data_IF_238245438074
#
_entry.id   IF_238245438074
#
_cell.length_a   1.000
_cell.length_b   1.000
_cell.length_c   1.000
_cell.angle_alpha   90.00
_cell.angle_beta   90.00
_cell.angle_gamma   90.00
#
_symmetry.space_group_name_H-M   'P 1'
#
loop_
_entity.id
_entity.type
_entity.pdbx_description
1 polymer ?
#
# COMPACT_ATOMS: atom_id res chain seq x y z
N UNK A 1 40.98 -27.53 19.47
CA UNK A 1 41.41 -25.96 20.39
C UNK A 1 40.77 -25.88 21.70
N UNK A 2 41.48 -26.24 22.46
CA UNK A 2 41.28 -26.19 23.92
C UNK A 2 40.41 -24.76 24.46
N UNK A 3 38.78 -25.55 25.05
CA UNK A 3 38.35 -24.34 25.41
C UNK A 3 38.53 -24.10 26.94
N UNK A 4 39.51 -22.85 27.51
CA UNK A 4 39.68 -22.65 28.79
C UNK A 4 38.64 -22.04 29.46
N UNK A 5 38.04 -22.20 30.13
CA UNK A 5 36.83 -21.42 31.30
C UNK A 5 37.36 -20.67 31.78
N UNK A 6 37.25 -19.53 31.63
CA UNK A 6 37.67 -18.53 32.85
C UNK A 6 36.01 -18.32 33.78
N UNK A 7 35.74 -18.17 34.45
CA UNK A 7 34.80 -18.25 35.78
C UNK A 7 34.89 -16.93 36.50
N UNK A 8 34.14 -16.06 36.30
CA UNK A 8 34.06 -14.82 36.71
C UNK A 8 33.04 -14.84 37.98
N UNK A 9 33.44 -14.52 39.21
CA UNK A 9 32.78 -14.95 40.19
C UNK A 9 31.93 -13.66 40.98
N UNK A 10 30.38 -13.16 39.99
CA UNK A 10 29.78 -12.26 40.84
C UNK A 10 28.65 -12.46 39.71
N UNK A 11 27.46 -12.74 40.60
CA UNK A 11 26.02 -12.90 39.76
C UNK A 11 25.19 -13.82 39.62
N UNK A 12 24.99 -14.69 41.34
CA UNK A 12 24.35 -15.78 41.38
C UNK A 12 22.51 -14.90 40.92
N UNK A 13 21.86 -16.04 40.27
CA UNK A 13 20.52 -16.25 39.94
C UNK A 13 19.57 -14.77 39.15
N UNK A 14 19.67 -15.04 37.91
CA UNK A 14 18.29 -14.57 37.22
C UNK A 14 18.26 -16.01 36.17
N UNK A 15 17.26 -16.53 36.31
CA UNK A 15 16.61 -17.75 35.37
C UNK A 15 16.66 -17.11 34.05
N UNK A 16 17.54 -17.64 32.88
CA UNK A 16 16.89 -17.22 31.52
C UNK A 16 15.71 -18.21 30.69
N UNK A 17 14.89 -17.44 31.18
CA UNK A 17 13.29 -18.12 30.10
C UNK A 17 13.80 -17.63 29.01
N UNK A 18 14.49 -18.99 28.22
CA UNK A 18 14.48 -18.46 26.23
C UNK A 18 13.67 -19.30 26.33
N UNK A 19 12.77 -18.32 25.55
CA UNK A 19 11.21 -18.52 24.98
C UNK A 19 11.81 -19.12 23.14
N UNK A 20 12.69 -20.41 22.99
CA UNK A 20 12.91 -20.88 21.89
C UNK A 20 11.10 -21.23 21.00
N UNK A 21 10.60 -20.37 20.31
CA UNK A 21 9.93 -20.46 19.19
C UNK A 21 10.18 -21.11 17.95
N UNK A 22 11.03 -22.32 17.27
CA UNK A 22 11.41 -21.89 16.05
C UNK A 22 10.31 -21.96 14.76
N UNK A 23 10.08 -20.71 14.33
CA UNK A 23 9.92 -20.27 12.70
C UNK A 23 11.05 -20.28 11.84
N UNK A 24 10.59 -20.67 10.82
CA UNK A 24 11.71 -20.73 9.18
C UNK A 24 12.34 -19.45 8.74
N UNK A 25 12.65 -18.63 9.77
CA UNK A 25 13.08 -17.23 9.52
C UNK A 25 14.52 -17.22 10.75
N UNK A 26 15.42 -17.18 11.12
CA UNK A 26 16.53 -17.85 11.91
C UNK A 26 16.17 -16.81 12.84
N UNK A 27 16.52 -17.44 14.42
CA UNK A 27 16.20 -16.99 15.71
C UNK A 27 16.70 -15.37 15.84
N UNK A 28 15.31 -14.76 16.36
CA UNK A 28 16.01 -13.28 15.64
C UNK A 28 16.14 -13.20 17.46
N UNK A 29 18.16 -12.88 17.28
CA UNK A 29 18.57 -12.58 19.05
C UNK A 29 18.53 -11.26 18.94
N UNK A 30 17.70 -10.80 19.97
CA UNK A 30 17.50 -9.74 20.56
C UNK A 30 19.14 -8.93 21.06
N UNK A 31 20.17 -8.41 20.35
CA UNK A 31 21.08 -8.32 21.07
C UNK A 31 21.18 -7.14 22.63
N UNK A 32 21.24 -7.73 23.00
CA UNK A 32 21.36 -7.05 24.91
C UNK A 32 21.79 -5.82 24.75
N UNK A 33 22.82 -5.28 23.80
CA UNK A 33 22.98 -4.07 23.60
C UNK A 33 21.87 -2.94 23.26
N UNK A 34 21.04 -3.59 22.19
CA UNK A 34 19.83 -2.69 21.89
C UNK A 34 19.07 -2.29 23.06
N UNK A 35 19.12 -3.16 23.93
CA UNK A 35 18.61 -2.41 25.65
C UNK A 35 19.28 -1.16 26.34
N UNK A 36 20.65 -1.76 26.18
CA UNK A 36 21.79 -0.71 26.63
C UNK A 36 21.93 0.22 26.04
N UNK A 37 21.67 0.63 24.56
CA UNK A 37 21.61 1.71 24.01
C UNK A 37 20.25 2.83 23.75
N UNK A 38 19.39 2.65 25.12
CA UNK A 38 18.06 3.42 25.34
C UNK A 38 18.48 3.91 26.41
N UNK A 39 19.73 4.24 27.38
CA UNK A 39 19.77 5.11 28.59
C UNK A 39 20.89 5.85 28.35
N UNK A 40 21.44 6.36 26.54
CA UNK A 40 22.26 7.63 26.76
C UNK A 40 21.46 8.59 25.99
N UNK A 41 20.11 8.72 25.77
CA UNK A 41 19.39 9.92 24.99
C UNK A 41 18.82 10.88 26.26
N UNK A 42 19.36 11.41 27.03
CA UNK A 42 18.65 12.22 27.97
C UNK A 42 17.70 13.47 27.64
N UNK A 43 17.65 13.91 26.19
CA UNK A 43 16.92 15.09 25.65
C UNK A 43 15.59 14.22 24.66
N UNK A 44 15.23 13.08 24.28
CA UNK A 44 14.58 12.07 23.72
C UNK A 44 13.98 11.26 24.59
N UNK A 45 14.14 11.24 25.75
CA UNK A 45 13.55 10.12 27.09
C UNK A 45 12.15 11.36 27.55
N UNK A 46 11.99 12.40 27.62
CA UNK A 46 11.17 13.16 27.87
C UNK A 46 10.01 13.14 26.93
N UNK A 47 10.51 13.03 25.34
CA UNK A 47 9.80 12.80 24.20
C UNK A 47 8.95 11.96 23.83
N UNK A 48 9.41 10.86 24.42
CA UNK A 48 9.22 9.09 24.23
C UNK A 48 7.91 8.95 25.56
N UNK A 49 8.07 9.36 26.92
CA UNK A 49 7.50 9.58 27.90
C UNK A 49 5.94 10.79 27.79
N UNK A 50 5.90 11.56 27.15
CA UNK A 50 5.25 12.70 26.57
C UNK A 50 4.77 12.28 25.59
N UNK A 51 4.63 11.09 24.91
CA UNK A 51 3.68 10.27 23.69
C UNK A 51 3.47 9.01 24.27
N UNK A 52 3.77 8.61 25.43
CA UNK A 52 2.91 7.43 26.35
C UNK A 52 2.07 7.97 26.82
N UNK A 53 1.76 9.14 27.70
CA UNK A 53 1.19 9.79 28.48
C UNK A 53 -0.06 10.23 27.29
N UNK A 54 0.83 10.89 26.41
CA UNK A 54 -0.62 11.73 25.15
C UNK A 54 -1.50 10.31 25.03
N UNK A 55 -1.21 9.67 24.16
CA UNK A 55 -1.54 8.09 23.64
C UNK A 55 -2.44 7.64 24.90
N UNK A 56 -2.31 7.22 26.09
CA UNK A 56 -3.32 7.01 27.34
C UNK A 56 -4.29 7.86 27.28
N UNK A 57 -3.76 9.01 27.52
CA UNK A 57 -4.88 10.25 28.06
C UNK A 57 -6.03 10.62 26.69
N UNK A 58 -5.19 10.49 25.71
CA UNK A 58 -6.39 10.07 24.32
C UNK A 58 -7.30 9.03 24.72
N UNK A 59 -6.61 7.77 24.83
CA UNK A 59 -7.21 6.53 24.69
C UNK A 59 -8.77 6.42 26.16
N UNK A 60 -8.01 7.35 27.07
CA UNK A 60 -8.95 7.21 28.15
C UNK A 60 -9.92 8.60 27.94
N UNK A 61 -10.45 9.31 26.79
CA UNK A 61 -11.04 9.92 26.47
C UNK A 61 -11.91 9.77 25.42
N UNK A 62 -11.47 9.07 24.23
CA UNK A 62 -12.27 7.87 23.17
C UNK A 62 -11.88 6.88 23.05
N UNK A 63 -11.76 5.99 23.91
CA UNK A 63 -11.23 4.69 23.72
C UNK A 63 -11.85 3.73 22.00
N UNK A 64 -12.37 4.04 21.73
CA UNK A 64 -12.45 3.66 19.81
C UNK A 64 -11.54 3.91 19.05
N UNK A 65 -11.17 4.85 19.07
CA UNK A 65 -10.33 5.90 18.35
C UNK A 65 -8.83 5.53 18.08
N UNK A 66 -8.48 4.80 16.71
CA UNK A 66 -7.16 5.12 16.38
C UNK A 66 -6.24 5.73 17.44
N UNK A 67 -4.70 5.49 17.25
CA UNK A 67 -3.55 6.82 17.86
C UNK A 67 -2.15 5.97 17.64
N UNK A 68 -1.43 6.60 17.23
CA UNK A 68 0.16 5.69 16.92
C UNK A 68 0.76 7.16 17.26
N UNK A 69 1.85 7.27 17.83
CA UNK A 69 2.64 8.03 18.39
C UNK A 69 4.02 7.65 18.29
N UNK A 70 4.23 6.83 18.52
CA UNK A 70 5.50 6.06 18.49
C UNK A 70 5.43 4.36 17.63
N UNK A 71 6.42 3.58 16.87
CA UNK A 71 6.48 2.07 16.62
C UNK A 71 7.86 1.99 16.73
N UNK A 72 7.96 0.94 16.78
CA UNK A 72 9.59 -0.14 16.16
C UNK A 72 9.96 0.27 15.07
N UNK A 73 11.26 0.36 15.07
CA UNK A 73 11.87 -0.15 13.77
C UNK A 73 12.34 -1.27 13.78
N UNK A 74 12.82 -1.59 12.35
CA UNK A 74 13.43 -3.10 12.18
C UNK A 74 14.75 -3.76 12.95
N UNK A 75 15.01 -2.12 13.62
CA UNK A 75 16.60 -2.51 14.84
C UNK A 75 15.62 -2.38 16.23
N UNK A 76 14.64 -2.89 15.99
CA UNK A 76 13.98 -2.68 17.56
C UNK A 76 14.28 -1.80 18.10
N UNK A 77 14.58 -0.27 17.82
CA UNK A 77 14.70 1.02 18.15
C UNK A 77 13.09 1.61 18.45
N UNK A 78 12.87 2.32 19.14
CA UNK A 78 10.93 2.80 19.63
C UNK A 78 11.63 4.68 18.48
N UNK A 79 10.43 4.87 17.57
CA UNK A 79 10.75 5.80 16.89
C UNK A 79 9.78 6.47 16.96
N UNK A 80 9.70 7.65 16.87
CA UNK A 80 8.21 8.60 16.69
C UNK A 80 7.69 8.77 15.09
N UNK A 81 6.58 8.68 15.38
CA UNK A 81 5.95 8.45 13.97
C UNK A 81 5.97 9.51 12.99
N UNK A 82 6.39 11.08 13.48
CA UNK A 82 7.14 12.29 12.65
C UNK A 82 8.07 12.16 12.02
N UNK A 83 9.35 11.23 12.48
CA UNK A 83 10.36 11.03 11.54
C UNK A 83 10.17 9.99 10.67
N UNK A 84 9.02 9.28 10.43
CA UNK A 84 8.90 8.87 8.99
C UNK A 84 8.56 9.83 8.15
N UNK A 85 8.57 10.64 8.19
CA UNK A 85 7.75 11.90 7.20
C UNK A 85 8.92 12.42 6.65
N UNK A 86 9.28 12.26 5.44
CA UNK A 86 10.53 13.38 4.78
C UNK A 86 9.52 13.81 3.07
N UNK A 87 9.69 14.77 2.46
CA UNK A 87 9.84 15.04 1.22
C UNK A 87 10.40 14.00 0.62
N UNK A 88 10.38 13.03 -0.51
CA UNK A 88 11.08 12.15 -0.83
C UNK A 88 10.84 11.91 -2.63
N UNK A 89 11.59 11.86 -3.50
CA UNK A 89 11.49 11.14 -4.97
C UNK A 89 10.51 10.63 -5.06
N UNK A 90 9.44 10.63 -6.04
CA UNK A 90 9.25 9.32 -6.63
C UNK A 90 10.18 8.67 -7.76
N UNK A 91 9.69 7.70 -8.54
CA UNK A 91 10.72 6.97 -9.55
C UNK A 91 10.56 8.22 -11.06
N UNK A 92 11.18 8.70 -11.41
CA UNK A 92 11.54 9.32 -12.48
C UNK A 92 10.43 9.19 -13.66
N UNK A 93 10.45 8.00 -13.94
CA UNK A 93 9.89 7.35 -15.20
C UNK A 93 8.11 7.86 -15.02
N UNK A 94 7.92 8.30 -13.56
CA UNK A 94 6.44 8.64 -13.44
C UNK A 94 6.01 10.14 -14.07
N UNK A 95 7.28 10.80 -13.47
CA UNK A 95 7.21 11.95 -14.03
C UNK A 95 7.16 12.36 -15.12
N UNK A 96 7.89 11.82 -16.22
CA UNK A 96 7.60 11.99 -17.38
C UNK A 96 6.87 11.94 -18.25
N UNK A 97 5.78 10.98 -17.40
CA UNK A 97 4.53 10.93 -18.33
C UNK A 97 3.62 12.18 -18.34
N UNK A 98 3.45 12.70 -17.48
CA UNK A 98 2.26 13.46 -17.43
C UNK A 98 3.31 15.16 -17.38
N UNK A 99 4.06 15.67 -18.05
CA UNK A 99 5.04 16.50 -17.73
C UNK A 99 4.09 17.78 -17.36
N UNK A 100 2.62 18.09 -18.26
CA UNK A 100 2.00 19.44 -18.05
C UNK A 100 0.63 18.92 -16.50
N UNK A 101 0.17 17.96 -16.60
CA UNK A 101 -0.83 17.52 -15.25
C UNK A 101 -0.48 17.10 -14.42
N UNK A 102 -0.33 18.13 -13.37
CA UNK A 102 0.41 17.72 -11.80
C UNK A 102 -1.02 17.08 -11.65
N UNK A 103 -2.18 16.40 -11.62
CA UNK A 103 -2.80 16.00 -11.05
C UNK A 103 -2.93 14.76 -11.68
N UNK A 104 -2.71 14.18 -12.80
CA UNK A 104 -2.64 13.04 -13.16
C UNK A 104 -1.12 12.60 -12.75
N UNK A 105 -0.61 13.16 -12.89
CA UNK A 105 0.89 12.63 -12.38
C UNK A 105 0.91 12.50 -10.35
N UNK A 106 -0.36 12.79 -9.41
CA UNK A 106 -0.04 12.54 -8.34
C UNK A 106 -1.29 11.37 -8.06
N UNK A 107 -2.56 11.27 -9.30
CA UNK A 107 -3.14 10.18 -9.55
C UNK A 107 -2.20 8.52 -10.10
N UNK A 108 -1.43 9.44 -10.79
CA UNK A 108 -0.42 7.98 -10.81
C UNK A 108 0.89 7.43 -10.13
N UNK A 109 1.15 8.18 -9.26
CA UNK A 109 1.93 8.13 -7.91
C UNK A 109 1.19 7.01 -6.67
N UNK A 110 -0.11 7.50 -6.64
CA UNK A 110 -1.18 7.04 -5.93
C UNK A 110 -1.13 5.78 -5.77
N UNK A 111 -1.58 5.46 -7.14
CA UNK A 111 -1.92 4.13 -8.38
C UNK A 111 -0.30 3.38 -8.21
N UNK A 112 0.86 3.86 -8.73
CA UNK A 112 2.01 3.16 -7.83
C UNK A 112 2.43 2.68 -6.89
N UNK A 113 1.48 3.34 -5.54
CA UNK A 113 2.03 3.03 -4.41
C UNK A 113 1.27 1.96 -4.12
N UNK A 114 -0.33 1.65 -4.26
CA UNK A 114 -1.36 0.84 -4.55
C UNK A 114 -0.85 -0.62 -5.23
N UNK A 115 -0.05 -0.22 -5.96
CA UNK A 115 0.80 -1.90 -6.79
C UNK A 115 1.73 -2.03 -5.83
N UNK A 116 1.93 -2.08 -4.56
CA UNK A 116 3.40 -2.39 -3.85
C UNK A 116 2.45 -3.46 -2.75
N UNK A 117 2.70 -4.79 -2.94
CA UNK A 117 1.82 -5.58 -2.14
C UNK A 117 1.94 -5.45 -0.29
N UNK A 118 0.87 -5.78 0.03
CA UNK A 118 0.48 -5.54 1.50
C UNK A 118 0.72 -6.73 2.04
N UNK A 119 1.96 -6.75 3.72
CA UNK A 119 1.87 -7.62 4.22
C UNK A 119 0.69 -8.28 4.77
N UNK A 120 -0.06 -8.77 4.38
CA UNK A 120 -1.02 -9.51 5.85
C UNK A 120 -0.94 -9.22 6.84
N UNK A 121 -1.58 -8.64 8.07
CA UNK A 121 -1.09 -8.72 9.28
C UNK A 121 -1.33 -10.38 9.95
N UNK A 122 -0.24 -10.20 9.94
CA UNK A 122 0.04 -12.01 11.05
C UNK A 122 -0.42 -11.77 12.35
N UNK A 123 -0.06 -10.68 12.50
CA UNK A 123 -0.82 -10.29 14.44
C UNK A 123 -2.18 -10.21 14.62
N UNK A 124 -2.81 -10.42 15.85
CA UNK A 124 -4.04 -10.67 15.89
C UNK A 124 -4.32 -9.21 16.69
N UNK A 125 -5.21 -8.45 16.97
CA UNK A 125 -5.52 -7.36 17.74
C UNK A 125 -5.45 -6.70 18.69
N UNK A 126 -4.33 -8.02 19.55
CA UNK A 126 -3.82 -7.82 20.85
C UNK A 126 -2.59 -7.40 20.68
N UNK A 127 -2.25 -5.95 20.92
CA UNK A 127 -1.38 -6.01 21.53
C UNK A 127 0.44 -6.06 20.80
N UNK A 128 0.25 -6.46 19.82
CA UNK A 128 1.63 -6.58 18.94
C UNK A 128 2.32 -4.53 18.77
N UNK A 129 3.61 -4.75 19.17
CA UNK A 129 4.18 -3.68 18.57
C UNK A 129 4.16 -3.97 16.88
N UNK A 130 3.95 -2.79 16.75
CA UNK A 130 3.58 -2.33 15.15
C UNK A 130 5.11 -2.09 14.58
N UNK A 131 5.80 -2.74 13.77
CA UNK A 131 6.98 -2.30 13.07
C UNK A 131 6.93 -1.82 12.05
N UNK A 132 7.54 -0.49 11.40
CA UNK A 132 7.33 0.00 10.29
C UNK A 132 8.61 0.39 10.35
N UNK A 133 8.97 0.20 8.42
CA UNK A 133 10.06 0.18 7.94
C UNK A 133 10.10 1.52 7.18
N UNK A 134 11.21 2.30 6.19
CA UNK A 134 11.20 3.55 5.60
C UNK A 134 10.87 3.21 4.43
N UNK A 135 10.56 4.29 3.82
CA UNK A 135 9.94 4.33 2.45
C UNK A 135 10.70 3.66 1.24
N UNK A 136 12.14 4.15 1.68
CA UNK A 136 13.34 3.09 0.67
C UNK A 136 12.90 1.52 1.28
N UNK A 137 12.76 1.13 2.31
CA UNK A 137 12.76 -0.15 2.21
C UNK A 137 11.48 -0.54 1.74
N UNK A 138 10.59 -0.14 1.93
CA UNK A 138 8.88 -0.51 1.09
C UNK A 138 9.00 -0.40 -0.19
N UNK A 139 9.71 0.16 -0.77
CA UNK A 139 10.03 0.24 -2.41
C UNK A 139 11.02 -1.22 -2.91
N UNK A 140 12.42 -0.85 -1.93
CA UNK A 140 13.19 -1.83 -2.05
C UNK A 140 13.07 -3.44 -1.74
N UNK A 141 12.04 -4.03 -1.20
CA UNK A 141 11.24 -5.12 -0.82
C UNK A 141 10.24 -5.38 -1.66
N UNK A 142 9.68 -4.31 -2.46
CA UNK A 142 8.42 -4.59 -2.93
C UNK A 142 7.19 -4.74 -2.19
N UNK A 143 6.94 -4.70 -0.76
CA UNK A 143 6.31 -5.13 0.14
C UNK A 143 6.12 -4.26 1.25
N UNK A 144 5.09 -3.73 1.93
CA UNK A 144 4.50 -2.78 3.14
C UNK A 144 3.12 -3.22 3.76
N UNK A 145 2.90 -2.49 5.04
CA UNK A 145 1.61 -2.26 5.50
C UNK A 145 1.33 -1.17 5.40
N UNK A 146 -0.20 -0.88 5.85
CA UNK A 146 -1.02 0.24 5.45
C UNK A 146 -0.45 1.18 5.87
N UNK A 147 -0.03 1.87 6.80
CA UNK A 147 0.49 2.86 7.19
C UNK A 147 1.99 3.24 6.60
N UNK A 148 2.06 2.32 5.98
CA UNK A 148 3.92 2.69 5.26
C UNK A 148 3.46 2.85 4.01
N UNK A 149 2.59 2.67 3.20
CA UNK A 149 1.94 2.93 2.13
C UNK A 149 1.71 4.64 2.34
N UNK A 150 0.70 4.54 3.10
CA UNK A 150 0.83 6.12 3.42
C UNK A 150 1.63 6.90 3.67
N UNK A 151 2.57 6.59 4.22
CA UNK A 151 3.89 7.73 4.69
C UNK A 151 4.51 7.34 3.49
N UNK A 152 4.89 6.60 2.45
CA UNK A 152 5.25 6.18 1.37
C UNK A 152 4.68 7.58 0.53
N UNK A 153 3.52 7.54 0.08
CA UNK A 153 2.72 8.45 -0.62
C UNK A 153 2.54 9.96 0.10
N UNK A 154 2.96 9.98 1.54
CA UNK A 154 2.34 11.38 1.81
C UNK A 154 4.25 12.06 1.50
N UNK A 155 4.84 10.76 1.76
CA UNK A 155 6.61 11.81 1.42
C UNK A 155 6.78 11.85 -0.34
N UNK A 156 5.92 11.35 -0.89
CA UNK A 156 5.58 11.83 -2.39
C UNK A 156 5.64 13.04 -2.63
N UNK A 157 4.21 13.53 -1.80
CA UNK A 157 2.95 14.78 -1.86
C UNK A 157 3.79 15.56 -1.37
N UNK A 158 4.95 14.97 -0.73
CA UNK A 158 5.68 16.53 0.38
C UNK A 158 6.77 16.93 -0.37
N UNK A 159 7.05 15.65 -1.44
CA UNK A 159 8.18 15.93 -2.84
C UNK A 159 7.54 16.72 -4.03
N UNK A 160 6.28 17.16 -4.38
CA UNK A 160 5.49 18.16 -5.33
C UNK A 160 5.37 19.58 -4.18
N UNK A 161 5.87 19.83 -3.25
CA UNK A 161 5.29 20.65 -2.23
C UNK A 161 3.99 20.85 -1.81
N UNK A 162 3.16 19.36 -2.30
CA UNK A 162 1.75 19.84 -1.04
C UNK A 162 1.86 19.55 0.35
N UNK A 163 0.86 20.17 0.71
CA UNK A 163 0.77 19.85 2.12
C UNK A 163 0.19 18.47 2.53
N UNK A 164 0.69 17.53 2.93
CA UNK A 164 0.04 16.35 3.01
C UNK A 164 0.56 16.01 4.34
N UNK A 165 -0.98 15.21 5.23
CA UNK A 165 -0.43 14.39 6.35
C UNK A 165 -0.85 13.09 5.97
N UNK A 166 -0.26 12.23 7.04
CA UNK A 166 -1.06 11.15 6.98
C UNK A 166 -2.13 10.96 8.22
N UNK A 167 -3.44 10.09 7.55
CA UNK A 167 -4.68 10.32 8.87
C UNK A 167 -4.72 8.71 8.60
N UNK A 168 -4.80 8.57 10.28
CA UNK A 168 -5.08 6.74 10.69
C UNK A 168 -6.82 7.16 11.51
N UNK A 169 -7.10 6.21 10.65
CA UNK A 169 -8.68 5.48 10.97
C UNK A 169 -9.16 4.04 10.68
N UNK A 170 -10.73 4.21 10.11
CA UNK A 170 -11.33 3.20 10.43
C UNK A 170 -12.14 2.72 9.32
N UNK A 171 -12.01 2.48 8.08
CA UNK A 171 -12.77 1.74 6.50
C UNK A 171 -13.51 0.83 6.87
N UNK A 172 -14.61 0.81 6.37
CA UNK A 172 -15.49 -0.55 5.96
C UNK A 172 -15.40 -1.83 5.89
N UNK A 173 -14.27 -1.57 4.30
CA UNK A 173 -14.01 -2.55 4.18
C UNK A 173 -12.90 -3.36 4.72
N UNK A 174 -11.71 -2.82 4.73
CA UNK A 174 -10.14 -2.82 5.18
C UNK A 174 -10.02 -2.67 6.71
N UNK A 175 -11.37 -2.53 7.22
CA UNK A 175 -10.63 -2.32 8.99
C UNK A 175 -10.09 -0.80 9.28
N UNK A 176 -9.52 -1.12 10.62
CA UNK A 176 -7.93 -0.23 10.13
C UNK A 176 -7.48 0.03 9.12
N UNK A 177 -7.17 1.64 8.82
CA UNK A 177 -6.18 1.98 7.71
C UNK A 177 -5.78 3.49 7.92
N UNK A 178 -4.76 3.38 6.99
CA UNK A 178 -3.91 4.75 6.88
C UNK A 178 -4.52 5.62 5.58
N UNK A 179 -4.31 6.56 5.50
CA UNK A 179 -5.15 7.69 4.54
C UNK A 179 -3.81 8.97 3.79
N UNK A 180 -3.65 9.52 2.93
CA UNK A 180 -3.04 10.67 3.32
C UNK A 180 -3.86 11.62 3.00
N UNK A 181 -3.64 12.81 3.73
CA UNK A 181 -5.22 13.95 3.40
C UNK A 181 -3.82 15.00 2.87
N UNK A 182 -4.61 15.75 1.82
CA UNK A 182 -3.92 17.07 1.29
C UNK A 182 -5.06 18.07 1.56
N UNK A 183 -4.52 19.16 1.37
CA UNK A 183 -5.19 20.51 1.48
C UNK A 183 -4.44 21.15 0.05
N UNK A 184 -6.02 21.24 -0.40
CA UNK A 184 -6.30 22.69 -1.71
C UNK A 184 -6.53 23.34 -1.29
N UNK A 185 -7.14 24.31 -2.48
CA UNK A 185 -7.27 25.75 -2.14
C UNK A 185 -8.75 26.09 -0.72
N UNK A 186 -9.43 25.20 -1.37
CA UNK A 186 -10.74 25.26 -0.65
C UNK A 186 -11.60 23.92 -0.07
N UNK A 187 -10.84 22.96 -0.20
CA UNK A 187 -11.25 21.52 -0.06
C UNK A 187 -10.47 20.75 0.47
N UNK A 188 -10.35 19.63 0.92
CA UNK A 188 -9.30 18.19 1.58
C UNK A 188 -9.63 17.15 0.88
N UNK A 189 -8.91 16.52 0.01
CA UNK A 189 -8.56 15.28 -0.40
C UNK A 189 -7.97 13.93 0.25
N UNK A 190 -8.87 12.82 0.20
CA UNK A 190 -8.72 11.89 1.08
C UNK A 190 -8.36 10.71 0.03
N UNK A 191 -6.56 10.38 0.19
CA UNK A 191 -6.24 9.95 -0.77
C UNK A 191 -6.16 7.89 0.07
N UNK A 192 -6.26 6.85 -0.62
CA UNK A 192 -6.35 6.21 0.02
C UNK A 192 -4.99 5.44 -1.09
N UNK A 193 -4.46 4.97 -0.23
CA UNK A 193 -2.67 4.50 -0.75
C UNK A 193 -2.72 3.18 -1.15
N UNK A 194 -3.97 2.09 -0.53
CA UNK A 194 -4.11 0.57 -0.97
C UNK A 194 -4.88 0.69 -2.24
N UNK A 195 -5.64 1.64 -2.48
CA UNK A 195 -6.41 1.74 -3.90
C UNK A 195 -5.67 2.93 -5.43
N UNK A 196 -5.12 3.59 -4.71
CA UNK A 196 -4.65 4.71 -5.52
C UNK A 196 -5.49 5.66 -5.60
N UNK A 197 -7.05 5.47 -5.06
CA UNK A 197 -8.03 6.32 -5.28
C UNK A 197 -8.02 7.69 -3.80
N UNK A 198 -8.81 8.83 -4.93
CA UNK A 198 -8.59 9.72 -4.70
C UNK A 198 -9.97 10.53 -4.01
N UNK A 199 -10.73 10.67 -3.09
CA UNK A 199 -12.01 11.22 -2.63
C UNK A 199 -11.89 12.80 -1.80
N UNK A 200 -13.27 13.06 -2.32
CA UNK A 200 -13.53 14.26 -1.57
C UNK A 200 -13.66 14.24 -0.29
N UNK A 201 -13.61 14.78 0.70
CA UNK A 201 -13.98 15.40 2.20
C UNK A 201 -15.58 14.83 2.17
N UNK A 202 -16.64 15.33 1.14
CA UNK A 202 -17.92 15.09 0.78
C UNK A 202 -18.39 14.53 0.04
N UNK A 203 -17.48 13.01 -0.58
CA UNK A 203 -17.43 12.39 -1.49
C UNK A 203 -18.41 11.26 -1.21
N UNK A 204 -19.64 10.33 -1.09
CA UNK A 204 -20.62 9.93 -0.60
C UNK A 204 -19.85 8.34 -0.71
N UNK A 205 -19.11 8.03 -1.62
CA UNK A 205 -18.44 6.55 -1.75
C UNK A 205 -17.26 6.34 -1.38
N UNK A 206 -16.38 7.74 -0.41
CA UNK A 206 -15.35 7.47 0.39
C UNK A 206 -15.68 6.09 1.37
N UNK A 207 -14.83 5.02 1.16
CA UNK A 207 -15.08 3.89 2.55
C UNK A 207 -14.45 4.26 3.75
N UNK A 208 -13.51 5.53 4.11
CA UNK A 208 -13.57 5.78 4.86
C UNK A 208 -14.36 5.88 6.12
N UNK A 209 -14.95 5.58 7.09
CA UNK A 209 -15.84 5.72 8.79
C UNK A 209 -15.13 6.75 9.53
N UNK A 210 -14.08 6.56 9.50
CA UNK A 210 -13.58 7.44 10.66
C UNK A 210 -12.10 7.96 10.48
N UNK A 211 -11.99 9.40 11.02
CA UNK A 211 -10.74 10.01 11.11
C UNK A 211 -10.59 10.39 12.70
N UNK A 212 -9.07 9.49 13.29
CA UNK A 212 -8.55 9.49 14.28
C UNK A 212 -7.76 10.21 14.96
N UNK A 213 -6.65 10.07 13.94
CA UNK A 213 -5.34 10.90 14.35
C UNK A 213 -4.95 11.55 12.97
N UNK A 214 -3.86 12.66 13.01
CA UNK A 214 -3.42 12.89 11.79
C UNK A 214 -1.88 13.04 12.46
N UNK A 215 -0.72 12.71 11.53
CA UNK A 215 0.58 13.67 11.72
C UNK A 215 1.17 14.01 10.41
N UNK A 216 2.37 14.80 10.77
CA UNK A 216 2.93 15.15 10.04
C UNK A 216 4.52 14.72 10.57
N UNK A 217 5.73 15.67 9.44
CA UNK A 217 7.02 15.60 10.34
C UNK A 217 7.19 16.49 11.34
N UNK A 218 6.43 17.30 11.55
CA UNK A 218 6.26 18.02 13.36
C UNK A 218 5.68 17.66 14.18
N UNK A 219 4.77 16.86 14.25
CA UNK A 219 3.65 16.30 15.16
C UNK A 219 2.65 15.36 14.59
N UNK A 220 1.66 14.78 16.08
CA UNK A 220 0.67 14.25 16.32
C UNK A 220 -0.51 14.56 16.39
N UNK A 221 -1.67 15.00 15.76
CA UNK A 221 -3.15 15.32 15.85
C UNK A 221 -4.02 14.14 16.40
N UNK A 222 -4.59 14.19 17.72
CA UNK A 222 -5.40 13.67 17.95
C UNK A 222 -7.10 14.15 17.98
N UNK A 223 -7.95 13.62 16.94
CA UNK A 223 -9.39 14.24 16.85
C UNK A 223 -9.88 14.18 18.48
N UNK A 224 -10.04 15.12 18.80
CA UNK A 224 -11.40 15.27 19.71
C UNK A 224 -12.59 16.06 19.68
N UNK A 225 -13.23 15.79 18.33
CA UNK A 225 -14.57 16.42 18.35
C UNK A 225 -15.30 15.17 18.46
N UNK A 226 -16.53 15.85 18.81
CA UNK A 226 -17.62 14.65 18.71
C UNK A 226 -18.25 13.76 17.67
N UNK A 227 -17.95 13.72 16.49
CA UNK A 227 -18.11 13.14 15.48
C UNK A 227 -16.96 13.10 14.99
N UNK A 228 -16.35 12.08 14.27
CA UNK A 228 -15.25 11.44 13.92
C UNK A 228 -15.37 10.70 12.21
N UNK A 229 -16.33 10.82 11.58
CA UNK A 229 -16.95 10.47 10.43
C UNK A 229 -16.29 11.81 9.24
N UNK A 230 -15.91 11.30 8.04
CA UNK A 230 -14.71 12.81 6.99
C UNK A 230 -15.94 13.53 7.00
N UNK A 231 -17.14 13.30 6.59
CA UNK A 231 -17.87 14.50 6.22
C UNK A 231 -18.29 15.44 7.11
N UNK A 232 -18.11 15.04 8.45
CA UNK A 232 -18.41 15.61 9.45
C UNK A 232 -17.34 16.17 10.45
N UNK A 233 -16.00 15.84 9.97
CA UNK A 233 -14.42 16.37 10.47
C UNK A 233 -14.39 17.86 10.48
N UNK A 234 -13.83 18.76 11.11
CA UNK A 234 -13.26 19.95 10.69
C UNK A 234 -11.80 19.76 10.78
N UNK A 235 -11.24 19.43 9.02
CA UNK A 235 -9.70 19.40 9.11
C UNK A 235 -8.51 20.14 9.38
N UNK A 236 -9.18 21.30 9.99
CA UNK A 236 -8.18 22.47 10.63
C UNK A 236 -7.56 22.10 11.62
N UNK A 237 -6.71 21.22 11.67
CA UNK A 237 -5.68 21.06 12.80
C UNK A 237 -4.93 21.64 13.40
N UNK A 238 -4.96 23.13 13.25
CA UNK A 238 -4.50 24.25 14.07
C UNK A 238 -5.40 24.50 15.08
N UNK A 239 -6.38 24.33 14.98
CA UNK A 239 -7.70 24.66 16.05
C UNK A 239 -7.42 23.16 17.00
N UNK A 240 -7.08 24.04 18.18
CA UNK A 240 -6.96 22.95 19.58
C UNK A 240 -8.40 22.58 20.20
N UNK A 241 -9.25 23.11 20.18
CA UNK A 241 -10.52 22.75 20.47
C UNK A 241 -11.26 21.32 19.81
N UNK A 242 -10.54 21.08 18.17
CA UNK A 242 -10.84 20.05 17.32
C UNK A 242 -9.75 19.07 17.46
N UNK A 243 -8.72 19.21 17.82
CA UNK A 243 -7.61 18.46 17.42
C UNK A 243 -6.48 18.46 18.71
N UNK A 244 -6.22 17.94 19.35
CA UNK A 244 -5.15 17.71 20.68
C UNK A 244 -3.96 17.83 20.17
N UNK A 245 -2.81 18.53 20.51
CA UNK A 245 -1.80 18.32 19.55
C UNK A 245 -0.81 17.44 20.97
N UNK A 246 0.18 16.78 20.51
CA UNK A 246 0.85 15.52 21.48
C UNK A 246 2.22 16.84 21.52
N UNK A 247 2.79 17.59 20.84
CA UNK A 247 3.72 18.43 20.74
C UNK A 247 3.09 20.04 20.74
N UNK A 248 3.18 20.94 21.65
CA UNK A 248 2.70 22.32 22.19
C UNK A 248 3.54 22.84 20.68
N UNK A 249 3.01 24.24 20.42
CA UNK A 249 3.64 25.10 19.90
C UNK A 249 4.78 25.72 20.03
N UNK A 250 5.19 25.88 21.43
CA UNK A 250 6.32 26.43 21.88
C UNK A 250 7.64 25.29 22.62
N UNK A 251 7.31 24.34 22.37
CA UNK A 251 8.13 23.02 22.31
C UNK A 251 9.44 23.23 22.19
N UNK A 252 10.39 23.52 22.64
CA UNK A 252 11.57 24.06 22.66
C UNK A 252 12.94 22.95 22.59
N UNK A 253 12.59 21.75 22.36
CA UNK A 253 13.06 20.67 21.76
C UNK A 253 13.37 20.47 20.31
N UNK A 254 14.70 20.21 19.55
CA UNK A 254 15.48 20.15 18.80
C UNK A 254 14.42 19.15 17.54
N UNK A 255 14.30 19.70 16.83
CA UNK A 255 13.70 18.75 15.12
C UNK A 255 14.38 17.78 15.33
N UNK A 256 13.88 16.66 15.62
CA UNK A 256 14.59 15.67 15.74
C UNK A 256 14.99 15.23 13.85
N UNK A 257 15.74 14.10 13.40
CA UNK A 257 16.07 14.29 11.78
C UNK A 257 15.30 12.98 12.06
N UNK A 258 14.45 13.00 10.36
CA UNK A 258 14.13 12.27 10.02
C UNK A 258 14.96 10.58 9.88
N UNK A 259 14.15 9.58 9.72
CA UNK A 259 14.96 8.34 9.55
C UNK A 259 15.35 7.51 7.99
N UNK A 260 14.14 8.45 6.97
CA UNK A 260 14.10 8.62 6.10
C UNK A 260 15.61 8.92 5.31
N UNK A 261 15.81 8.01 4.38
CA UNK A 261 16.93 8.73 3.23
C UNK A 261 16.73 9.98 2.68
N UNK A 262 17.88 10.49 2.25
CA UNK A 262 18.12 12.19 1.45
C UNK A 262 17.04 11.55 0.14
N UNK A 263 17.54 10.33 -0.61
CA UNK A 263 16.64 10.45 -2.33
C UNK A 263 16.18 9.05 -2.05
N UNK A 264 15.50 8.22 -2.67
CA UNK A 264 15.09 6.58 -2.66
C UNK A 264 16.08 6.42 -4.32
N UNK A 265 16.48 5.55 -3.74
CA UNK A 265 17.01 4.96 -5.46
C UNK A 265 16.60 4.30 -5.82
N UNK A 266 16.01 4.01 -7.65
CA UNK A 266 15.43 2.92 -8.03
C UNK A 266 15.94 2.41 -8.66
N UNK A 267 15.72 0.79 -9.14
CA UNK A 267 16.18 0.01 -10.07
C UNK A 267 15.00 0.01 -10.98
N UNK A 268 15.74 -0.18 -12.61
CA UNK A 268 14.79 -0.94 -13.13
C UNK A 268 14.74 -2.61 -13.47
N UNK A 269 13.30 -2.54 -13.38
CA UNK A 269 12.92 -4.24 -13.85
C UNK A 269 12.97 -4.45 -15.16
N UNK A 270 13.81 -5.57 -14.85
CA UNK A 270 14.41 -6.77 -15.25
C UNK A 270 12.98 -6.84 -17.00
N UNK A 271 13.22 -6.59 -18.21
CA UNK A 271 11.74 -6.37 -19.10
C UNK A 271 11.87 -8.42 -19.80
N UNK A 272 12.90 -8.75 -19.85
CA UNK A 272 13.40 -10.24 -20.37
C UNK A 272 12.47 -11.31 -19.28
N UNK A 273 12.76 -10.69 -18.06
CA UNK A 273 11.81 -11.72 -16.48
C UNK A 273 10.00 -11.24 -16.81
N UNK A 274 10.07 -10.09 -17.02
CA UNK A 274 8.42 -9.79 -17.36
C UNK A 274 8.22 -10.53 -18.36
N UNK A 275 8.72 -10.65 -20.02
CA UNK A 275 8.02 -11.34 -21.06
C UNK A 275 7.76 -12.67 -20.48
N UNK A 276 8.96 -13.32 -19.82
CA UNK A 276 8.67 -14.74 -19.16
C UNK A 276 7.40 -15.01 -18.53
N UNK A 277 7.68 -13.97 -17.37
CA UNK A 277 5.89 -14.11 -15.80
C UNK A 277 4.87 -13.93 -17.19
N UNK A 278 4.88 -13.28 -17.70
CA UNK A 278 3.37 -13.02 -18.87
C UNK A 278 3.31 -14.09 -19.53
N UNK A 279 4.39 -15.12 -20.29
CA UNK A 279 3.55 -16.08 -20.99
C UNK A 279 3.65 -16.94 -19.89
N UNK A 280 4.39 -17.02 -18.80
CA UNK A 280 4.08 -18.38 -17.83
C UNK A 280 2.70 -18.31 -17.25
N UNK A 281 1.79 -16.69 -16.52
CA UNK A 281 0.98 -16.10 -16.26
C UNK A 281 -0.24 -16.55 -17.65
N UNK A 282 -0.19 -16.46 -18.56
CA UNK A 282 -0.78 -16.44 -19.57
C UNK A 282 -1.12 -18.16 -20.35
N UNK A 283 -0.17 -18.77 -19.79
CA UNK A 283 -0.29 -20.39 -20.10
C UNK A 283 -1.10 -21.49 -18.99
N UNK A 284 -0.85 -20.89 -17.82
CA UNK A 284 -1.40 -20.84 -16.61
C UNK A 284 -2.63 -21.45 -16.54
N UNK A 285 -3.11 -19.60 -17.01
CA UNK A 285 -4.57 -19.27 -17.24
C UNK A 285 -5.15 -20.29 -18.36
N UNK A 286 -4.60 -20.47 -19.25
CA UNK A 286 -5.12 -21.50 -20.49
C UNK A 286 -5.39 -22.62 -19.71
N UNK A 287 -4.39 -23.56 -19.39
CA UNK A 287 -4.56 -24.42 -18.58
C UNK A 287 -6.14 -24.94 -17.77
N UNK A 288 -6.13 -23.27 -16.86
CA UNK A 288 -7.00 -23.80 -15.60
C UNK A 288 -8.13 -23.40 -15.99
N UNK A 289 -8.43 -22.64 -17.37
CA UNK A 289 -9.51 -22.63 -18.26
C UNK A 289 -10.17 -23.77 -18.54
N UNK A 290 -9.44 -24.71 -19.27
CA UNK A 290 -9.89 -25.92 -19.44
C UNK A 290 -10.12 -27.03 -18.20
N UNK A 291 -9.23 -26.86 -17.31
CA UNK A 291 -9.48 -27.65 -15.75
C UNK A 291 -11.06 -27.20 -15.24
N UNK A 292 -11.25 -25.77 -15.40
CA UNK A 292 -12.95 -25.63 -15.47
C UNK A 292 -14.03 -26.01 -15.78
N UNK A 293 -13.67 -26.32 -16.90
CA UNK A 293 -14.35 -26.12 -18.28
C UNK A 293 -14.30 -28.15 -18.69
N UNK A 294 -14.31 -29.15 -17.73
CA UNK A 294 -14.07 -30.55 -17.99
C UNK A 294 -15.22 -31.16 -19.03
N UNK A 295 -16.35 -30.52 -19.20
CA UNK A 295 -17.22 -31.25 -19.59
C UNK A 295 -17.62 -30.59 -21.58
N UNK A 296 -17.08 -29.64 -21.93
CA UNK A 296 -16.87 -28.90 -22.69
C UNK A 296 -15.72 -27.95 -23.09
N UNK A 297 -15.13 -28.36 -24.64
CA UNK A 297 -14.07 -27.75 -25.30
C UNK A 297 -13.87 -26.36 -24.97
N UNK A 298 -12.98 -25.93 -24.54
CA UNK A 298 -12.27 -24.33 -24.86
C UNK A 298 -11.61 -24.26 -25.90
N UNK A 299 -12.53 -23.10 -26.78
CA UNK A 299 -12.29 -22.62 -27.94
C UNK A 299 -11.74 -20.89 -27.72
N UNK A 300 -10.75 -20.95 -28.12
CA UNK A 300 -9.53 -19.69 -28.07
C UNK A 300 -10.24 -19.05 -29.86
N UNK A 301 -10.29 -17.62 -29.43
CA UNK A 301 -10.79 -17.09 -30.51
C UNK A 301 -9.37 -15.72 -30.36
N UNK A 302 -8.34 -16.43 -31.40
CA UNK A 302 -7.04 -15.59 -32.29
C UNK A 302 -7.39 -14.02 -32.22
N UNK A 303 -8.74 -13.86 -33.00
CA UNK A 303 -8.64 -12.86 -32.92
C UNK A 303 -8.50 -11.70 -32.32
N UNK A 304 -9.61 -11.71 -31.56
CA UNK A 304 -10.65 -11.29 -29.98
C UNK A 304 -9.44 -11.40 -29.03
N UNK A 305 -8.27 -12.62 -29.10
CA UNK A 305 -6.96 -12.44 -27.88
C UNK A 305 -6.01 -11.38 -28.49
N UNK A 306 -5.64 -10.91 -29.64
CA UNK A 306 -5.12 -9.92 -30.37
C UNK A 306 -5.18 -8.67 -30.55
N UNK A 307 -6.62 -8.33 -30.45
CA UNK A 307 -6.79 -6.95 -30.50
C UNK A 307 -7.16 -6.91 -28.49
N UNK A 308 -7.79 -8.01 -27.76
CA UNK A 308 -7.54 -7.45 -25.86
C UNK A 308 -5.58 -7.57 -25.98
N UNK A 309 -5.21 -8.12 -26.37
CA UNK A 309 -2.98 -7.53 -25.65
C UNK A 309 -3.14 -6.47 -26.60
N UNK A 310 -3.66 -5.90 -27.35
CA UNK A 310 -3.44 -4.29 -27.85
C UNK A 310 -4.26 -3.42 -26.91
N UNK A 311 -4.98 -3.42 -26.91
CA UNK A 311 -6.02 -3.13 -25.43
C UNK A 311 -5.16 -2.36 -23.87
N UNK A 312 -4.73 -3.61 -23.76
CA UNK A 312 -4.39 -3.82 -21.99
C UNK A 312 -3.05 -2.67 -21.59
N UNK A 313 -2.27 -2.04 -22.10
CA UNK A 313 -1.13 -1.55 -22.63
C UNK A 313 -1.82 -0.49 -21.66
N UNK A 314 -2.79 0.50 -23.16
CA UNK A 314 -3.53 1.69 -22.69
C UNK A 314 -4.28 2.04 -21.77
N UNK A 315 -5.05 1.02 -21.05
CA UNK A 315 -5.81 0.77 -19.64
C UNK A 315 -4.85 1.69 -18.79
N UNK A 316 -3.05 0.82 -18.65
CA UNK A 316 -2.91 0.88 -17.76
C UNK A 316 -2.40 2.90 -17.23
N UNK A 317 -2.12 3.76 -18.50
CA UNK A 317 -1.90 4.86 -18.37
C UNK A 317 -3.10 5.61 -18.25
N UNK A 318 -4.31 5.49 -18.25
CA UNK A 318 -5.53 5.78 -17.88
C UNK A 318 -6.16 6.64 -19.07
N UNK A 319 -5.25 6.76 -20.25
CA UNK A 319 -5.46 7.29 -21.34
C UNK A 319 -7.16 6.95 -21.78
N UNK A 320 -8.00 7.75 -21.77
CA UNK A 320 -9.22 7.56 -21.86
C UNK A 320 -9.45 7.55 -23.98
N UNK A 321 -8.23 7.83 -23.90
CA UNK A 321 -8.67 7.93 -25.61
C UNK A 321 -8.35 6.92 -26.07
N UNK A 322 -9.35 6.01 -26.35
CA UNK A 322 -8.65 4.90 -27.57
C UNK A 322 -8.26 5.16 -28.58
N UNK A 323 -7.42 4.80 -29.31
CA UNK A 323 -7.40 5.50 -30.48
C UNK A 323 -7.90 4.61 -31.47
N UNK A 324 -8.58 5.39 -32.18
CA UNK A 324 -9.69 5.25 -33.68
C UNK A 324 -10.06 3.75 -33.99
N UNK A 325 -8.89 3.18 -34.18
CA UNK A 325 -8.23 2.44 -35.01
C UNK A 325 -8.21 0.76 -34.76
N UNK A 326 -8.58 0.80 -33.33
CA UNK A 326 -8.84 -0.50 -32.49
C UNK A 326 -9.94 -0.76 -31.96
N UNK A 327 -10.40 0.47 -31.47
CA UNK A 327 -11.94 0.24 -31.51
C UNK A 327 -12.68 0.22 -32.71
N UNK A 328 -12.47 0.60 -33.36
CA UNK A 328 -13.00 0.03 -35.20
C UNK A 328 -12.62 -1.47 -35.29
N UNK A 329 -11.50 -1.72 -34.61
CA UNK A 329 -11.33 -3.47 -34.70
C UNK A 329 -12.52 -4.20 -33.75
N UNK A 330 -12.52 -3.80 -32.52
CA UNK A 330 -13.22 -4.21 -31.98
C UNK A 330 -14.47 -4.10 -31.86
N UNK A 331 -15.42 -3.13 -32.41
CA UNK A 331 -16.49 -2.95 -32.59
C UNK A 331 -16.97 -3.95 -34.08
N UNK A 332 -15.59 -4.04 -35.01
CA UNK A 332 -16.26 -4.89 -35.93
C UNK A 332 -16.11 -6.46 -35.09
N UNK A 333 -15.76 -6.38 -34.57
CA UNK A 333 -15.84 -7.89 -33.87
C UNK A 333 -17.39 -8.37 -33.27
N UNK A 334 -17.70 -7.05 -32.44
CA UNK A 334 -19.10 -6.85 -31.27
C UNK A 334 -20.32 -7.28 -32.80
N UNK A 335 -19.90 -6.72 -33.79
CA UNK A 335 -21.09 -6.64 -35.12
C UNK A 335 -21.38 -8.10 -35.25
N UNK A 336 -20.61 -9.40 -34.62
CA UNK A 336 -20.40 -10.97 -35.02
C UNK A 336 -20.69 -11.16 -33.83
N UNK A 337 -20.50 -11.27 -32.55
CA UNK A 337 -20.34 -12.01 -31.05
C UNK A 337 -20.79 -10.91 -30.13
N UNK A 338 -21.70 -11.52 -29.48
CA UNK A 338 -21.66 -10.98 -27.87
C UNK A 338 -20.25 -11.27 -27.13
N UNK A 339 -19.64 -10.33 -27.02
CA UNK A 339 -18.65 -10.18 -26.14
C UNK A 339 -18.71 -9.75 -24.47
N UNK A 340 -18.54 -11.19 -23.51
CA UNK A 340 -18.90 -10.64 -22.08
C UNK A 340 -17.48 -11.09 -21.44
N UNK A 341 -17.13 -9.98 -20.28
CA UNK A 341 -16.13 -9.58 -19.90
C UNK A 341 -15.41 -8.54 -19.70
N UNK A 342 -14.61 -8.47 -18.67
CA UNK A 342 -13.85 -7.03 -18.23
C UNK A 342 -12.45 -7.18 -17.84
N UNK A 343 -11.69 -6.35 -18.21
CA UNK A 343 -10.31 -6.25 -18.16
C UNK A 343 -10.01 -6.48 -16.40
N UNK A 344 -9.09 -7.09 -16.06
CA UNK A 344 -9.15 -7.19 -13.77
C UNK A 344 -7.43 -6.55 -14.11
N UNK A 345 -7.06 -5.72 -13.22
CA UNK A 345 -6.02 -5.16 -12.43
C UNK A 345 -5.68 -5.23 -11.31
N UNK A 346 -4.47 -6.03 -10.51
CA UNK A 346 -4.01 -6.24 -9.71
C UNK A 346 -2.74 -5.98 -9.19
N UNK A 347 -1.83 -6.04 -8.41
CA UNK A 347 -0.62 -5.85 -8.23
C UNK A 347 -0.18 -7.57 -8.17
N UNK A 348 1.14 -7.48 -8.98
CA UNK A 348 1.67 -8.84 -8.41
C UNK A 348 1.78 -9.37 -7.16
N UNK A 349 1.30 -10.17 -6.61
CA UNK A 349 2.12 -10.85 -5.42
C UNK A 349 2.58 -12.36 -5.94
N UNK A 350 1.41 -13.15 -6.50
CA UNK A 350 2.05 -14.49 -6.99
C UNK A 350 0.91 -15.21 -8.17
N UNK A 351 1.21 -16.29 -8.91
CA UNK A 351 0.37 -16.69 -9.50
C UNK A 351 -0.86 -17.29 -9.55
N UNK A 352 -0.92 -17.89 -7.84
CA UNK A 352 -2.74 -18.17 -7.42
C UNK A 352 -3.53 -17.04 -7.31
N UNK A 353 -2.57 -16.32 -6.45
CA UNK A 353 -3.74 -15.42 -6.34
C UNK A 353 -4.54 -14.49 -7.99
N UNK A 354 -3.31 -14.54 -9.09
CA UNK A 354 -4.57 -14.08 -10.30
C UNK A 354 -4.67 -15.36 -10.89
N UNK A 355 -4.90 -16.34 -10.75
CA UNK A 355 -5.92 -17.65 -10.51
C UNK A 355 -7.38 -17.64 -10.17
N UNK A 356 -7.29 -16.96 -8.73
CA UNK A 356 -8.50 -17.28 -7.69
C UNK A 356 -8.74 -15.70 -8.25
N UNK A 357 -8.63 -14.59 -8.68
CA UNK A 357 -9.42 -13.63 -9.31
C UNK A 357 -10.11 -14.10 -10.80
N UNK A 358 -8.82 -14.41 -11.65
CA UNK A 358 -9.92 -14.74 -12.74
C UNK A 358 -10.81 -15.95 -12.80
N UNK A 359 -10.86 -16.75 -11.48
CA UNK A 359 -11.81 -17.67 -11.19
C UNK A 359 -13.21 -17.17 -10.64
N UNK A 360 -12.83 -16.13 -9.60
CA UNK A 360 -13.83 -15.45 -8.97
C UNK A 360 -14.79 -14.45 -10.37
N UNK A 361 -14.35 -13.70 -11.47
CA UNK A 361 -14.94 -13.24 -12.71
C UNK A 361 -16.09 -14.42 -12.41
N UNK A 362 -15.95 -15.95 -12.72
CA UNK A 362 -17.18 -16.79 -13.25
C UNK A 362 -17.26 -16.90 -15.08
N UNK A 363 -16.27 -15.76 -15.87
CA UNK A 363 -16.75 -15.77 -17.38
C UNK A 363 -16.06 -17.66 -17.90
N UNK A 364 -15.65 -18.44 -17.28
CA UNK A 364 -15.70 -19.77 -17.60
C UNK A 364 -16.86 -20.71 -17.18
N UNK A 365 -17.69 -20.40 -16.52
CA UNK A 365 -18.88 -21.24 -15.98
C UNK A 365 -20.29 -20.39 -17.46
N UNK A 366 -19.52 -19.91 -18.45
CA UNK A 366 -20.94 -19.58 -19.54
C UNK A 366 -21.30 -21.07 -20.23
N UNK A 367 -22.67 -20.71 -20.20
CA UNK A 367 -23.75 -22.08 -20.61
C UNK A 367 -24.03 -21.74 -22.08
N UNK A 368 -23.52 -20.46 -22.66
CA UNK A 368 -23.56 -20.60 -23.97
C UNK A 368 -23.17 -21.49 -25.16
N UNK A 369 -24.09 -22.42 -25.73
CA UNK A 369 -23.62 -23.07 -27.08
C UNK A 369 -22.59 -22.64 -27.95
N UNK A 370 -21.45 -23.51 -28.01
CA UNK A 370 -20.48 -23.60 -28.92
C UNK A 370 -19.63 -21.61 -28.70
N UNK A 371 -19.39 -21.13 -26.86
CA UNK A 371 -18.73 -20.16 -26.45
C UNK A 371 -17.15 -20.20 -26.75
N UNK A 372 -16.64 -19.29 -27.55
CA UNK A 372 -15.18 -19.02 -27.92
C UNK A 372 -15.18 -18.53 -26.91
N UNK A 373 -13.55 -17.97 -26.20
CA UNK A 373 -12.91 -17.45 -25.14
C UNK A 373 -11.75 -16.70 -26.11
N UNK A 374 -11.41 -15.62 -25.06
CA UNK A 374 -10.32 -14.76 -25.59
C UNK A 374 -9.59 -14.43 -23.96
N UNK A 375 -8.11 -14.58 -24.01
CA UNK A 375 -7.76 -14.21 -22.96
C UNK A 375 -6.23 -13.64 -23.53
N UNK A 376 -6.09 -12.25 -22.37
CA UNK A 376 -4.72 -12.09 -22.62
C UNK A 376 -4.05 -11.36 -21.42
N UNK A 377 -3.14 -11.63 -21.61
CA UNK A 377 -2.16 -10.92 -19.96
C UNK A 377 -0.95 -9.87 -20.63
N UNK A 378 -1.40 -8.87 -19.82
CA UNK A 378 -0.44 -7.64 -19.95
C UNK A 378 0.14 -7.33 -18.49
N UNK A 379 1.66 -7.27 -18.50
CA UNK A 379 2.42 -6.69 -17.08
C UNK A 379 3.10 -5.49 -17.24
N UNK A 380 2.69 -4.41 -16.76
CA UNK A 380 2.80 -3.01 -16.58
C UNK A 380 4.36 -3.10 -15.65
N UNK A 381 5.51 -3.06 -16.28
CA UNK A 381 7.02 -3.15 -15.02
C UNK A 381 7.27 -1.53 -14.30
N UNK A 382 6.77 -1.24 -13.28
CA UNK A 382 7.41 -0.56 -12.61
C UNK A 382 8.65 -0.38 -11.85
N UNK A 383 9.53 0.53 -11.60
CA UNK A 383 10.85 0.43 -10.90
C UNK A 383 10.87 -1.14 -9.75
N UNK A 384 11.78 -1.73 -9.39
CA UNK A 384 12.24 -2.34 -8.10
C UNK A 384 11.21 -3.55 -8.49
N UNK A 385 10.63 -3.39 -9.28
CA UNK A 385 9.75 -4.85 -9.43
C UNK A 385 8.41 -5.08 -8.86
N UNK A 386 7.85 -3.81 -8.76
CA UNK A 386 6.71 -3.48 -8.52
C UNK A 386 6.00 -3.53 -9.75
N UNK A 387 4.87 -4.55 -9.84
CA UNK A 387 4.27 -4.58 -11.41
C UNK A 387 2.53 -4.44 -10.86
N UNK A 388 2.37 -4.03 -11.99
CA UNK A 388 0.62 -4.38 -12.40
C UNK A 388 0.37 -5.40 -13.36
N UNK A 389 -0.58 -6.20 -13.07
CA UNK A 389 -1.03 -7.44 -13.65
C UNK A 389 -2.11 -6.90 -14.38
N UNK A 390 -2.14 -6.85 -15.07
CA UNK A 390 -3.61 -7.10 -16.44
C UNK A 390 -4.10 -8.17 -16.92
N UNK A 391 -5.10 -8.43 -16.29
CA UNK A 391 -5.93 -9.79 -17.08
C UNK A 391 -6.74 -9.43 -17.58
N UNK A 392 -7.33 -9.59 -19.11
CA UNK A 392 -8.20 -9.52 -20.05
C UNK A 392 -8.95 -10.76 -20.15
N UNK A 393 -10.00 -11.99 -19.50
CA UNK A 393 -11.00 -12.48 -19.99
C UNK A 393 -12.15 -12.39 -20.40
N UNK A 394 -12.43 -12.94 -21.58
CA UNK A 394 -13.83 -13.01 -21.78
C UNK A 394 -14.58 -13.97 -22.60
N UNK A 395 -15.67 -13.94 -23.15
CA UNK A 395 -16.39 -15.14 -23.53
C UNK A 395 -17.14 -14.30 -25.10
N UNK A 396 -17.71 -15.46 -25.93
CA UNK A 396 -17.68 -14.94 -26.95
C UNK A 396 -18.77 -15.77 -28.01
N UNK A 397 -20.28 -15.25 -27.75
CA UNK A 397 -21.07 -15.94 -28.17
C UNK A 397 -21.59 -15.37 -29.45
N UNK A 398 -21.47 -16.26 -30.80
CA UNK A 398 -21.87 -15.56 -32.25
C UNK A 398 -23.00 -15.19 -32.46
N UNK A 399 -23.66 -14.29 -32.74
CA UNK A 399 -25.05 -13.69 -33.22
C UNK A 399 -25.53 -15.19 -34.31
N UNK A 400 -26.78 -15.05 -33.71
CA UNK A 400 -27.69 -16.28 -34.26
C UNK A 400 -28.30 -15.99 -34.94
#
# INVERSE_FOLDING_TARGET
MIIEKHEDPYFKSCSSHSHIRKNWLGSIVFPFSALLQQCEFSDQTDVFERAQIFKKSCKAMFPNRRITTTVFNGEGMQILVTRYIKALNPPQQLLDIFLHDSNATLDLIARFVSLIPIVPDILDENDGFDIWMTSERCVSLAIGNKEEHAILLCNFFLYFGKKALVLLGTSMLEGQVAYVLTQETDEYLLWNPLTGQCYKQFDPFCPLQSVDCLFDDGNVWFNIQQNNTPMAVHFDYSKESFWKQLLPKNFQGTKAQSIQPEEIIYCETNKSMIEDLKNRIERTLEGKMMEWRPKQPTHWNRQCTYILRKILPKLELGTGSFVSSEESEFESLLQFYWVTGFPIQMPYTDVQSIIDAVYQTGIHSSEFPQTEFALAVYIHPYPNNVLSVWVYLASLARHQ
#
